data_IF_822408170766
#
_entry.id   IF_822408170766
#
_cell.length_a   1.000
_cell.length_b   1.000
_cell.length_c   1.000
_cell.angle_alpha   90.00
_cell.angle_beta   90.00
_cell.angle_gamma   90.00
#
_symmetry.space_group_name_H-M   'P 1'
#
loop_
_entity.id
_entity.type
_entity.pdbx_description
1 polymer ?
#
# COMPACT_ATOMS: atom_id res chain seq x y z
N UNK A 1 0.31 -15.96 36.24
CA UNK A 1 -0.15 -14.79 35.64
C UNK A 1 0.09 -15.72 34.28
N UNK A 2 -0.86 -15.72 33.50
CA UNK A 2 -0.35 -15.16 32.08
C UNK A 2 -0.02 -14.03 31.62
N UNK A 3 1.02 -13.87 30.57
CA UNK A 3 1.37 -12.76 29.97
C UNK A 3 0.15 -11.88 29.02
N UNK A 4 0.15 -10.24 29.12
CA UNK A 4 -1.18 -9.98 29.05
C UNK A 4 -1.01 -8.88 27.53
N UNK A 5 -0.30 -9.61 26.55
CA UNK A 5 -0.44 -9.01 25.27
C UNK A 5 -0.51 -10.55 24.32
N UNK A 6 -1.58 -11.17 23.82
CA UNK A 6 -2.08 -11.45 22.52
C UNK A 6 -1.19 -10.87 21.50
N UNK A 7 -0.23 -11.98 20.56
CA UNK A 7 0.48 -11.03 19.40
C UNK A 7 -0.44 -10.08 19.05
N UNK A 8 0.02 -9.20 18.92
CA UNK A 8 -0.45 -7.47 17.80
C UNK A 8 -0.27 -7.72 16.47
N UNK A 9 -0.20 -8.82 16.00
CA UNK A 9 0.52 -9.50 14.87
C UNK A 9 -0.07 -10.70 14.40
N UNK A 10 -0.73 -10.43 13.23
CA UNK A 10 -1.31 -11.52 12.17
C UNK A 10 -0.95 -11.61 10.92
N UNK A 11 -0.46 -13.04 10.63
CA UNK A 11 -0.24 -13.42 9.27
C UNK A 11 -1.08 -13.78 8.33
N UNK A 12 -1.85 -13.66 7.27
CA UNK A 12 -1.94 -14.29 6.21
C UNK A 12 -1.28 -14.77 5.16
N UNK A 13 -0.74 -15.97 4.37
CA UNK A 13 -0.43 -16.43 3.42
C UNK A 13 -1.19 -16.30 1.80
N UNK A 14 -2.49 -15.97 2.11
CA UNK A 14 -3.56 -15.67 0.69
C UNK A 14 -3.64 -14.77 0.25
N UNK A 15 -3.99 -14.87 -0.64
CA UNK A 15 -4.25 -13.12 -1.62
C UNK A 15 -4.81 -12.02 -1.22
N UNK A 16 -4.01 -11.21 -0.67
CA UNK A 16 -4.86 -10.30 0.21
C UNK A 16 -6.37 -9.19 -0.53
N UNK A 17 -6.31 -9.65 -2.59
CA UNK A 17 -7.33 -9.02 -2.78
C UNK A 17 -8.89 -9.85 -2.35
N UNK A 18 -8.72 -11.40 -2.19
CA UNK A 18 -9.59 -11.87 -1.98
C UNK A 18 -9.91 -12.15 -0.41
N UNK A 19 -9.03 -12.32 0.06
CA UNK A 19 -8.80 -12.48 1.71
C UNK A 19 -8.84 -11.48 2.60
N UNK A 20 -9.04 -10.46 2.00
CA UNK A 20 -9.20 -8.72 2.70
C UNK A 20 -10.67 -8.57 3.10
N UNK A 21 -11.65 -8.64 2.18
CA UNK A 21 -13.34 -8.50 2.53
C UNK A 21 -13.72 -9.53 3.25
N UNK A 22 -12.99 -10.66 3.61
CA UNK A 22 -13.37 -11.99 4.23
C UNK A 22 -13.24 -11.70 5.81
N UNK A 23 -11.97 -10.84 5.99
CA UNK A 23 -11.13 -10.98 7.69
C UNK A 23 -11.16 -9.55 7.78
N UNK A 24 -11.54 -8.61 7.18
CA UNK A 24 -11.75 -6.81 7.87
C UNK A 24 -12.75 -6.44 7.52
N UNK A 25 -13.79 -5.96 8.20
CA UNK A 25 -15.00 -5.11 7.78
C UNK A 25 -14.53 -3.57 7.29
N UNK A 26 -15.08 -3.30 6.71
CA UNK A 26 -15.49 -1.67 5.71
C UNK A 26 -14.96 -1.02 6.92
N UNK A 27 -14.29 0.22 6.54
CA UNK A 27 -13.90 1.43 7.85
C UNK A 27 -12.76 1.03 9.27
N UNK A 28 -12.30 0.11 8.95
CA UNK A 28 -11.24 -0.72 10.11
C UNK A 28 -10.41 -0.82 9.99
N UNK A 29 -9.54 0.04 8.67
CA UNK A 29 -7.93 -0.10 8.47
C UNK A 29 -7.70 1.88 8.82
N UNK A 30 -6.99 1.60 9.73
CA UNK A 30 -6.13 2.32 10.27
C UNK A 30 -4.95 3.02 8.66
N UNK A 31 -4.50 2.23 8.14
CA UNK A 31 -3.28 2.82 7.13
C UNK A 31 -3.05 1.11 6.24
N UNK A 32 -2.73 1.21 5.09
CA UNK A 32 -2.48 -0.06 4.34
C UNK A 32 -0.63 0.91 3.83
N UNK A 33 0.07 -0.53 3.96
CA UNK A 33 1.64 0.00 3.24
C UNK A 33 1.58 -1.61 2.52
N UNK A 34 2.24 -0.75 1.18
CA UNK A 34 1.97 -1.50 -0.21
C UNK A 34 3.48 -1.42 -0.53
N UNK A 35 4.61 -2.11 -0.27
CA UNK A 35 6.09 -1.91 -0.07
C UNK A 35 6.37 -2.62 -1.35
N UNK A 36 6.81 -2.21 -2.28
CA UNK A 36 7.43 -3.09 -3.71
C UNK A 36 6.93 -4.07 -4.09
N UNK A 37 5.40 -3.81 -4.29
CA UNK A 37 4.72 -5.02 -5.57
C UNK A 37 5.22 -5.33 -6.28
N UNK A 38 5.16 -6.78 -7.03
CA UNK A 38 5.32 -7.14 -8.26
C UNK A 38 5.10 -6.22 -9.54
N UNK A 39 6.54 -5.62 -10.60
CA UNK A 39 6.15 -4.71 -11.21
C UNK A 39 5.34 -5.32 -12.64
N UNK A 40 5.90 -6.57 -12.52
CA UNK A 40 5.43 -7.48 -14.11
C UNK A 40 5.55 -7.22 -15.37
N UNK A 41 7.34 -7.00 -15.59
CA UNK A 41 7.79 -6.37 -16.48
C UNK A 41 7.47 -6.39 -18.10
N UNK A 42 6.85 -7.58 -17.98
CA UNK A 42 6.13 -8.14 -19.25
C UNK A 42 5.22 -7.51 -19.78
N UNK A 43 4.82 -6.88 -20.80
CA UNK A 43 3.89 -6.66 -21.12
C UNK A 43 2.15 -7.70 -20.78
N UNK A 44 2.31 -8.58 -21.20
CA UNK A 44 1.16 -9.53 -21.23
C UNK A 44 0.59 -10.03 -19.84
N UNK A 45 2.02 -9.91 -18.96
CA UNK A 45 1.72 -9.59 -17.14
C UNK A 45 1.34 -8.89 -15.99
N UNK A 46 1.14 -7.71 -17.01
CA UNK A 46 0.90 -6.17 -16.26
C UNK A 46 -0.59 -6.51 -15.88
N UNK A 47 -1.18 -6.80 -16.57
CA UNK A 47 -2.57 -7.30 -15.95
C UNK A 47 -2.60 -7.98 -14.49
N UNK A 48 -1.95 -8.93 -14.23
CA UNK A 48 -0.94 -9.60 -12.84
C UNK A 48 -0.94 -8.54 -11.87
N UNK A 49 -0.42 -7.13 -11.91
CA UNK A 49 -0.63 -6.17 -10.96
C UNK A 49 -0.97 -6.07 -9.93
N UNK A 50 -1.14 -5.98 -8.64
CA UNK A 50 -1.78 -5.57 -7.56
C UNK A 50 -2.66 -4.50 -7.86
N UNK A 51 -2.39 -3.24 -8.34
CA UNK A 51 -3.16 -2.13 -8.49
C UNK A 51 -3.74 -2.25 -9.71
N UNK A 52 -4.87 -2.34 -9.95
CA UNK A 52 -6.17 -2.05 -10.49
C UNK A 52 -7.63 -1.32 -9.63
N UNK A 53 -7.99 -0.86 -10.63
CA UNK A 53 -9.58 -0.29 -10.12
C UNK A 53 -10.50 -0.72 -8.84
N UNK A 54 -10.91 -2.13 -9.08
CA UNK A 54 -11.16 -2.51 -7.95
C UNK A 54 -10.52 -3.00 -6.95
N UNK A 55 -9.46 -3.11 -7.00
CA UNK A 55 -8.12 -3.25 -5.77
C UNK A 55 -8.23 -1.66 -4.93
N UNK A 56 -8.19 -0.66 -5.60
CA UNK A 56 -8.75 1.01 -5.05
C UNK A 56 -9.94 1.08 -4.42
N UNK A 57 -10.86 0.45 -4.99
CA UNK A 57 -12.15 0.43 -4.77
C UNK A 57 -12.57 -0.44 -3.47
N UNK A 58 -11.52 -1.49 -3.24
CA UNK A 58 -11.27 -2.37 -2.42
C UNK A 58 -10.46 -1.86 -1.07
N UNK A 59 -9.19 -0.57 -1.09
CA UNK A 59 -8.59 0.09 -0.22
C UNK A 59 -9.48 0.88 0.70
N UNK A 60 -10.23 1.69 -0.43
CA UNK A 60 -11.01 2.64 -0.09
C UNK A 60 -12.45 2.06 0.88
N UNK A 61 -13.39 0.88 0.69
CA UNK A 61 -14.06 0.58 1.24
C UNK A 61 -13.66 0.34 2.59
N UNK A 62 -12.38 -0.25 3.27
CA UNK A 62 -11.51 -0.62 3.84
C UNK A 62 -10.60 0.22 4.89
N UNK A 63 -10.16 1.10 4.24
CA UNK A 63 -9.62 2.15 5.07
C UNK A 63 -10.80 3.31 6.11
N UNK A 64 -10.72 3.22 6.85
CA UNK A 64 -11.29 4.15 7.88
C UNK A 64 -11.39 5.83 7.38
N UNK A 65 -12.05 6.25 7.37
CA UNK A 65 -12.60 7.88 7.06
C UNK A 65 -10.88 8.54 7.86
N UNK A 66 -10.14 9.02 6.95
CA UNK A 66 -9.09 9.54 6.99
C UNK A 66 -7.48 8.64 7.13
N UNK A 67 -8.31 7.64 6.95
CA UNK A 67 -7.05 6.58 6.89
C UNK A 67 -6.13 6.71 5.74
N UNK A 68 -5.05 5.76 6.21
CA UNK A 68 -3.61 6.37 4.95
C UNK A 68 -3.44 5.23 3.93
N UNK A 69 -2.72 5.25 2.89
CA UNK A 69 -2.14 4.84 1.67
C UNK A 69 -1.09 4.98 1.81
N UNK A 70 0.19 4.23 2.21
CA UNK A 70 1.61 4.26 1.79
C UNK A 70 1.92 3.39 0.56
N UNK A 71 2.36 3.74 -0.50
CA UNK A 71 2.76 2.94 -1.40
C UNK A 71 4.16 3.18 -1.71
N UNK A 72 4.82 2.51 -2.08
CA UNK A 72 6.33 2.46 -2.57
C UNK A 72 6.55 1.74 -3.74
N UNK A 73 7.36 1.81 -4.72
CA UNK A 73 7.81 1.07 -5.83
C UNK A 73 9.73 1.82 -6.29
N UNK A 74 10.11 0.27 -6.69
CA UNK A 74 11.31 1.31 -7.74
C UNK A 74 10.58 0.94 -8.98
N UNK A 75 9.97 1.55 -9.60
CA UNK A 75 9.36 1.17 -10.79
C UNK A 75 8.51 1.76 -11.29
N UNK A 76 9.56 3.34 -11.87
CA UNK A 76 8.37 4.47 -12.40
C UNK A 76 7.13 4.91 -12.79
N UNK A 77 7.23 3.58 -14.02
CA UNK A 77 5.77 3.79 -14.53
C UNK A 77 4.66 2.47 -13.74
N UNK A 78 5.50 2.06 -13.48
CA UNK A 78 4.47 1.25 -11.61
C UNK A 78 3.84 2.61 -10.68
N UNK A 79 4.73 3.17 -10.47
CA UNK A 79 4.02 4.42 -9.15
C UNK A 79 3.65 4.95 -9.99
N UNK A 80 4.20 5.62 -10.91
CA UNK A 80 2.77 6.62 -11.82
C UNK A 80 1.78 5.98 -11.74
N UNK A 81 1.08 5.06 -12.54
CA UNK A 81 -0.06 4.12 -12.97
C UNK A 81 -0.55 3.82 -11.16
N UNK A 82 0.15 3.95 -9.93
CA UNK A 82 -0.51 3.95 -9.11
C UNK A 82 -1.02 5.12 -8.62
N UNK A 83 -0.04 6.09 -8.87
CA UNK A 83 -0.35 7.80 -8.70
C UNK A 83 -1.81 7.76 -9.45
N UNK A 84 -1.79 7.50 -10.62
CA UNK A 84 -2.80 7.85 -11.51
C UNK A 84 -4.61 7.47 -10.83
N UNK A 85 -4.71 5.91 -10.85
CA UNK A 85 -5.31 5.07 -10.38
C UNK A 85 -5.89 5.81 -8.72
N UNK A 86 -5.43 5.88 -7.51
CA UNK A 86 -5.42 6.65 -6.42
C UNK A 86 -6.13 7.65 -6.86
N UNK A 87 -5.21 8.80 -7.27
CA UNK A 87 -5.89 10.17 -7.07
C UNK A 87 -7.39 10.45 -8.05
N UNK A 88 -7.33 9.57 -9.67
CA UNK A 88 -9.10 9.94 -9.88
C UNK A 88 -9.56 8.80 -8.89
N UNK A 89 -9.63 7.95 -8.11
CA UNK A 89 -10.81 7.79 -6.76
C UNK A 89 -10.97 8.26 -6.00
N UNK A 90 -12.88 8.91 -6.23
CA UNK A 90 -13.01 9.64 -5.42
C UNK A 90 -13.38 9.60 -4.00
N UNK A 91 -12.61 8.89 -3.33
CA UNK A 91 -12.69 8.61 -1.66
C UNK A 91 -10.99 8.66 -1.24
N UNK A 92 -10.33 8.84 -2.42
CA UNK A 92 -9.23 10.03 -1.92
C UNK A 92 -8.52 10.91 -2.21
N UNK A 93 -7.53 11.62 -1.41
CA UNK A 93 -6.97 13.12 -1.56
C UNK A 93 -6.01 12.58 -2.58
N UNK A 94 -5.36 13.82 -3.21
CA UNK A 94 -3.88 13.81 -4.42
C UNK A 94 -2.69 13.27 -3.21
N UNK A 95 -1.76 12.94 -3.90
CA UNK A 95 -0.87 12.21 -3.18
C UNK A 95 -0.41 13.78 -2.23
N UNK A 96 0.10 13.09 -0.96
CA UNK A 96 1.08 13.98 -0.27
C UNK A 96 1.86 13.94 0.63
N UNK A 97 3.31 13.82 0.39
CA UNK A 97 4.12 13.52 0.55
C UNK A 97 4.25 14.15 2.36
N UNK A 98 3.56 14.92 2.75
CA UNK A 98 3.49 15.45 4.44
C UNK A 98 3.08 14.33 4.70
N UNK A 99 1.97 13.70 4.70
CA UNK A 99 1.67 12.17 5.24
C UNK A 99 2.76 11.60 5.27
N UNK A 100 4.39 11.54 5.00
CA UNK A 100 4.96 10.63 5.33
C UNK A 100 5.59 10.65 7.06
N UNK A 101 5.33 11.85 7.56
CA UNK A 101 5.31 11.69 9.17
C UNK A 101 4.68 11.60 10.28
N UNK A 102 2.81 10.88 9.25
CA UNK A 102 2.02 9.80 10.13
C UNK A 102 2.75 8.54 10.32
N UNK A 103 3.39 8.33 9.22
CA UNK A 103 4.17 6.78 9.38
C UNK A 103 5.23 6.68 10.11
N UNK A 104 5.57 7.94 10.42
CA UNK A 104 6.79 7.83 11.54
C UNK A 104 8.28 7.09 10.72
N UNK A 105 9.25 6.86 11.97
CA UNK A 105 10.62 6.30 11.09
C UNK A 105 10.32 5.18 10.96
N UNK A 106 10.07 4.32 9.25
CA UNK A 106 9.37 3.31 9.46
C UNK A 106 11.04 2.86 8.94
N UNK A 107 11.62 1.44 10.09
CA UNK A 107 12.91 0.50 9.46
C UNK A 107 12.40 0.60 7.96
N UNK A 108 13.72 0.84 7.03
CA UNK A 108 14.05 0.50 5.33
C UNK A 108 13.55 -0.53 5.44
N UNK A 109 12.66 -0.91 4.57
CA UNK A 109 12.63 -2.98 3.71
C UNK A 109 14.23 -2.84 3.30
N UNK A 110 14.32 -4.54 3.04
CA UNK A 110 15.53 -5.14 2.91
C UNK A 110 15.58 -4.68 1.14
N UNK A 111 14.36 -4.44 0.51
CA UNK A 111 14.17 -3.77 -1.30
C UNK A 111 14.86 -2.47 -1.03
N UNK A 112 14.20 -1.22 0.21
CA UNK A 112 14.76 -0.30 0.06
C UNK A 112 16.68 -0.09 -0.06
N UNK A 113 17.20 -1.16 1.40
CA UNK A 113 18.39 -1.41 1.38
C UNK A 113 19.19 -1.79 0.21
N UNK A 114 18.38 -2.17 -1.21
CA UNK A 114 18.99 -2.71 -2.23
C UNK A 114 18.91 -1.65 -2.78
N UNK A 115 17.71 -0.38 -3.09
CA UNK A 115 18.16 -0.06 -3.63
C UNK A 115 19.01 1.47 -3.61
N UNK A 116 19.30 1.89 -2.51
CA UNK A 116 19.92 2.87 -1.72
C UNK A 116 21.20 2.07 -2.27
N UNK A 117 21.62 1.11 -1.90
CA UNK A 117 23.60 0.40 -2.35
C UNK A 117 23.64 0.52 -3.64
N UNK A 118 22.29 0.19 -4.54
CA UNK A 118 23.06 0.53 -6.29
C UNK A 118 22.35 1.69 -6.99
N UNK A 119 22.33 2.49 -6.04
CA UNK A 119 21.82 4.08 -6.67
C UNK A 119 20.55 3.89 -7.24
N UNK A 120 19.48 3.19 -7.34
CA UNK A 120 18.08 3.05 -7.95
C UNK A 120 17.14 3.65 -6.97
N UNK A 121 16.23 4.58 -7.57
CA UNK A 121 15.56 5.66 -6.97
C UNK A 121 14.31 4.72 -6.57
N UNK A 122 13.60 5.28 -5.48
CA UNK A 122 11.87 4.57 -4.60
C UNK A 122 11.54 5.71 -5.12
N UNK A 123 10.29 5.59 -5.55
CA UNK A 123 8.62 6.35 -5.64
C UNK A 123 8.07 6.18 -5.26
N UNK A 124 8.14 7.04 -3.84
CA UNK A 124 6.89 6.88 -2.61
C UNK A 124 5.48 7.67 -2.56
N UNK A 125 4.55 7.20 -2.52
CA UNK A 125 3.54 7.94 -2.69
C UNK A 125 2.28 7.98 -1.22
N UNK A 126 1.78 8.79 -1.00
CA UNK A 126 1.21 8.94 0.58
C UNK A 126 -0.55 9.55 0.40
N UNK A 127 -1.56 8.77 0.63
CA UNK A 127 -2.81 9.10 0.11
C UNK A 127 -3.78 9.27 1.24
N UNK A 128 -4.99 10.54 1.62
CA UNK A 128 -5.58 9.73 2.98
C UNK A 128 -6.71 9.86 2.25
N UNK A 129 -7.39 8.83 2.68
CA UNK A 129 -9.26 8.52 2.34
C UNK A 129 -9.92 9.42 3.26
N UNK A 130 -10.71 10.04 2.25
CA UNK A 130 -11.88 11.62 2.38
C UNK A 130 -13.02 10.94 3.33
#
# INVERSE_FOLDING_TARGET
>A
RPSPLAPALWLSDDDARFNLPRVIDDDRVAMFHILFPDPWWKNEHKVRRLFSPPFVDLLAAKLSPGGLLHFKSDVQEYGELVRYLVENHPAFAASDAALASAIGDAVPTHREHWCRRHGKPVWAYYFARR
#
